data_IF_701021754938
#
_entry.id   IF_701021754938
#
_cell.length_a   1.000
_cell.length_b   1.000
_cell.length_c   1.000
_cell.angle_alpha   90.00
_cell.angle_beta   90.00
_cell.angle_gamma   90.00
#
_symmetry.space_group_name_H-M   'P 1'
#
loop_
_entity.id
_entity.type
_entity.pdbx_description
1 polymer ?
#
# COMPACT_ATOMS: atom_id res chain seq x y z
N UNK A 1 -21.64 -15.97 -8.71
CA UNK A 1 -20.59 -15.18 -8.69
C UNK A 1 -19.41 -16.59 -9.33
N UNK A 2 -18.84 -17.06 -10.14
CA UNK A 2 -17.49 -17.69 -10.18
C UNK A 2 -16.40 -17.50 -9.39
N UNK A 3 -16.14 -18.17 -8.45
CA UNK A 3 -14.90 -18.00 -7.30
C UNK A 3 -13.35 -17.80 -8.95
N UNK A 4 -13.64 -16.92 -8.93
CA UNK A 4 -11.98 -17.36 -10.76
C UNK A 4 -10.59 -16.82 -9.47
N UNK A 5 -10.57 -18.47 -8.76
CA UNK A 5 -9.24 -18.50 -8.07
C UNK A 5 -8.42 -17.89 -8.27
N UNK A 6 -7.30 -17.17 -7.36
CA UNK A 6 -6.45 -16.60 -7.76
C UNK A 6 -5.27 -17.21 -8.22
N UNK A 7 -4.42 -16.88 -8.89
CA UNK A 7 -3.03 -17.40 -8.93
C UNK A 7 -2.39 -17.90 -7.97
N UNK A 8 -2.50 -19.56 -7.61
CA UNK A 8 -0.63 -19.33 -6.41
C UNK A 8 0.43 -18.86 -7.01
N UNK A 9 1.27 -19.74 -5.85
CA UNK A 9 2.58 -17.92 -5.83
C UNK A 9 3.42 -18.80 -7.31
N UNK A 10 3.24 -19.84 -7.20
CA UNK A 10 4.23 -20.59 -8.34
C UNK A 10 3.81 -19.84 -9.62
N UNK A 11 1.92 -19.99 -9.86
CA UNK A 11 1.27 -19.62 -11.12
C UNK A 11 2.14 -18.18 -11.05
N UNK A 12 1.83 -17.25 -10.45
CA UNK A 12 2.12 -15.85 -9.98
C UNK A 12 3.43 -15.32 -10.45
N UNK A 13 4.08 -15.94 -10.28
CA UNK A 13 5.89 -15.44 -10.35
C UNK A 13 6.10 -16.30 -11.85
N UNK A 14 5.22 -17.20 -12.22
CA UNK A 14 5.53 -17.60 -14.04
C UNK A 14 4.61 -16.30 -14.74
N UNK A 15 3.68 -16.07 -14.40
CA UNK A 15 3.15 -14.85 -15.50
C UNK A 15 3.88 -13.93 -15.12
N UNK A 16 4.32 -13.54 -13.96
CA UNK A 16 4.66 -12.17 -14.04
C UNK A 16 6.42 -12.06 -14.67
N UNK A 17 6.99 -13.61 -14.68
CA UNK A 17 8.59 -13.05 -15.10
C UNK A 17 8.96 -14.19 -15.97
N UNK A 18 8.10 -14.93 -15.93
CA UNK A 18 8.58 -16.32 -17.27
C UNK A 18 8.22 -16.56 -18.51
N UNK A 19 6.53 -16.54 -18.35
CA UNK A 19 5.97 -16.31 -19.36
C UNK A 19 5.39 -14.79 -19.95
N UNK A 20 5.87 -14.93 -21.44
CA UNK A 20 5.32 -13.62 -22.27
C UNK A 20 4.03 -12.92 -21.79
N UNK A 21 3.68 -13.33 -20.89
CA UNK A 21 2.47 -12.45 -20.76
C UNK A 21 2.00 -10.85 -21.19
N UNK A 22 0.90 -10.82 -22.04
CA UNK A 22 0.73 -9.26 -22.69
C UNK A 22 0.55 -8.29 -21.69
N UNK A 23 0.35 -7.07 -21.70
CA UNK A 23 -0.03 -6.38 -20.79
C UNK A 23 -1.80 -6.19 -20.52
N UNK A 24 -2.47 -6.44 -21.17
CA UNK A 24 -4.12 -6.83 -20.99
C UNK A 24 -3.92 -7.61 -20.12
N UNK A 25 -3.84 -8.50 -20.55
CA UNK A 25 -3.05 -10.19 -19.59
C UNK A 25 -2.88 -9.61 -18.21
N UNK A 26 -1.87 -9.12 -18.17
CA UNK A 26 -1.31 -8.55 -16.89
C UNK A 26 -2.71 -7.59 -15.68
N UNK A 27 -2.95 -6.69 -16.86
CA UNK A 27 -3.60 -5.81 -16.23
C UNK A 27 -5.89 -6.91 -15.50
N UNK A 28 -5.86 -7.79 -16.33
CA UNK A 28 -6.65 -8.48 -15.93
C UNK A 28 -6.61 -9.62 -14.62
N UNK A 29 -5.48 -9.51 -14.71
CA UNK A 29 -4.47 -10.20 -13.71
C UNK A 29 -4.84 -9.33 -12.14
N UNK A 30 -4.21 -8.38 -12.59
CA UNK A 30 -4.32 -6.90 -11.39
C UNK A 30 -6.03 -6.69 -11.20
N UNK A 31 -6.53 -6.88 -11.98
CA UNK A 31 -8.21 -6.58 -11.21
C UNK A 31 -8.63 -7.61 -10.25
N UNK A 32 -8.57 -8.96 -11.08
CA UNK A 32 -9.00 -10.00 -10.38
C UNK A 32 -8.00 -9.71 -9.09
N UNK A 33 -6.85 -10.07 -8.59
CA UNK A 33 -6.13 -9.99 -7.26
C UNK A 33 -7.21 -8.33 -6.70
N UNK A 34 -7.08 -7.29 -7.36
CA UNK A 34 -7.58 -6.27 -6.52
C UNK A 34 -9.30 -6.68 -6.53
N UNK A 35 -9.90 -7.56 -6.72
CA UNK A 35 -11.31 -7.98 -6.48
C UNK A 35 -11.01 -8.83 -5.29
N UNK A 36 -10.16 -9.76 -4.84
CA UNK A 36 -9.87 -10.20 -4.23
C UNK A 36 -9.52 -10.06 -3.00
N UNK A 37 -8.92 -8.20 -2.67
CA UNK A 37 -8.57 -7.49 -1.89
C UNK A 37 -6.92 -7.95 -1.40
N UNK A 38 -6.17 -8.60 -2.36
CA UNK A 38 -4.91 -8.78 -2.54
C UNK A 38 -4.44 -7.46 -3.38
N UNK A 39 -4.04 -6.31 -2.46
CA UNK A 39 -3.52 -5.12 -3.41
C UNK A 39 -2.50 -5.13 -3.22
N UNK A 40 -1.45 -5.64 -2.85
CA UNK A 40 0.01 -5.63 -3.05
C UNK A 40 0.09 -6.56 -4.01
N UNK A 41 -0.42 -7.67 -4.57
CA UNK A 41 0.08 -8.88 -5.61
C UNK A 41 -0.72 -7.60 -7.19
N UNK A 42 -1.98 -6.77 -6.95
CA UNK A 42 -2.76 -6.43 -7.68
C UNK A 42 -1.51 -5.46 -8.05
N UNK A 43 -0.65 -4.35 -7.49
CA UNK A 43 0.60 -3.88 -7.62
C UNK A 43 0.92 -4.56 -8.30
N UNK A 44 1.64 -5.55 -8.21
CA UNK A 44 2.67 -5.88 -8.79
C UNK A 44 2.38 -5.97 -10.82
N UNK A 45 1.25 -6.82 -10.41
CA UNK A 45 0.42 -7.04 -12.12
C UNK A 45 -0.05 -5.49 -12.68
N UNK A 46 -0.10 -4.55 -12.01
CA UNK A 46 -0.24 -3.29 -12.57
C UNK A 46 0.97 -2.68 -13.09
N UNK A 47 1.95 -2.92 -12.29
CA UNK A 47 3.18 -2.18 -12.50
C UNK A 47 4.25 -2.63 -13.60
N UNK A 48 3.82 -3.96 -13.90
CA UNK A 48 4.30 -4.94 -14.71
C UNK A 48 3.78 -4.39 -16.00
N UNK A 49 2.63 -4.41 -16.04
CA UNK A 49 2.07 -3.91 -16.97
C UNK A 49 2.20 -2.37 -17.56
N UNK A 50 2.43 -1.59 -16.77
CA UNK A 50 2.46 0.05 -16.93
C UNK A 50 1.21 0.53 -16.93
N UNK A 51 0.14 -0.27 -16.55
CA UNK A 51 -1.08 0.40 -15.94
C UNK A 51 -1.07 1.27 -14.95
N UNK A 52 -0.97 2.49 -15.45
CA UNK A 52 -1.13 4.33 -14.55
C UNK A 52 -2.09 4.41 -13.53
N UNK A 53 -3.23 4.30 -14.63
CA UNK A 53 -4.43 3.86 -13.35
C UNK A 53 -4.91 2.93 -12.47
N UNK A 54 -4.56 1.91 -12.68
CA UNK A 54 -4.50 0.53 -11.22
C UNK A 54 -3.56 1.20 -10.74
N UNK A 55 -2.07 1.69 -11.30
CA UNK A 55 -1.37 1.58 -9.95
C UNK A 55 -2.17 3.11 -9.12
N UNK A 56 -2.40 4.05 -9.59
CA UNK A 56 -3.17 4.73 -9.11
C UNK A 56 -4.07 4.75 -7.86
N UNK A 57 -4.78 4.18 -8.28
CA UNK A 57 -6.30 3.48 -7.83
C UNK A 57 -5.75 2.79 -6.66
N UNK A 58 -4.36 1.73 -6.54
CA UNK A 58 -3.79 0.77 -5.60
C UNK A 58 -3.63 2.23 -4.30
N UNK A 59 -2.54 3.10 -4.81
CA UNK A 59 -2.15 4.19 -4.37
C UNK A 59 -3.19 5.14 -3.09
N UNK A 60 -4.57 4.92 -4.32
CA UNK A 60 -5.14 5.66 -2.89
C UNK A 60 -6.21 5.02 -2.07
N UNK A 61 -6.17 3.82 -2.30
CA UNK A 61 -6.23 2.41 -1.62
C UNK A 61 -5.41 2.42 -0.15
N UNK A 62 -4.50 2.32 -0.43
CA UNK A 62 -3.10 2.45 0.29
C UNK A 62 -3.64 3.64 0.99
N UNK A 63 -3.87 4.78 0.86
CA UNK A 63 -4.13 6.02 1.76
C UNK A 63 -5.36 6.18 2.80
N UNK A 64 -6.60 5.91 1.90
CA UNK A 64 -7.88 5.04 2.65
C UNK A 64 -7.62 4.70 4.10
N UNK A 65 -6.78 3.43 3.34
CA UNK A 65 -6.42 2.16 4.71
C UNK A 65 -5.40 2.25 5.22
N UNK A 66 -4.75 3.83 5.20
CA UNK A 66 -3.25 3.80 6.25
C UNK A 66 -2.03 2.88 6.02
N UNK A 67 -2.08 2.20 4.96
CA UNK A 67 -1.28 1.26 4.70
C UNK A 67 -0.18 1.86 3.67
N UNK A 68 0.80 2.50 4.63
CA UNK A 68 2.16 3.42 4.47
C UNK A 68 3.10 2.62 3.69
N UNK A 69 3.41 1.21 3.73
CA UNK A 69 4.06 0.71 3.04
C UNK A 69 3.57 0.09 1.46
N UNK A 70 2.32 0.10 1.23
CA UNK A 70 1.42 0.11 0.13
C UNK A 70 1.34 1.27 -0.71
N UNK A 71 1.29 2.31 0.15
CA UNK A 71 1.11 3.32 -0.17
C UNK A 71 2.57 4.19 -1.23
N UNK A 72 3.60 3.92 -0.55
CA UNK A 72 5.42 3.76 -0.84
C UNK A 72 5.34 2.95 -1.86
N UNK A 73 4.95 1.94 -1.43
CA UNK A 73 5.45 0.88 -3.19
C UNK A 73 4.47 1.42 -4.48
N UNK A 74 3.50 1.98 -4.47
CA UNK A 74 2.59 2.20 -5.32
C UNK A 74 3.48 3.73 -5.79
N UNK A 75 3.46 4.50 -5.18
CA UNK A 75 4.38 5.95 -5.52
C UNK A 75 5.54 5.24 -6.15
N UNK A 76 6.36 4.62 -5.53
CA UNK A 76 7.86 3.75 -6.48
C UNK A 76 7.47 3.24 -7.67
N UNK A 77 6.10 2.75 -8.00
CA UNK A 77 5.73 1.75 -9.28
C UNK A 77 5.73 3.25 -10.33
N UNK A 78 5.02 4.30 -9.82
CA UNK A 78 5.23 5.64 -10.64
C UNK A 78 6.06 6.21 -11.05
N UNK A 79 6.98 6.19 -10.27
CA UNK A 79 7.98 6.52 -10.21
C UNK A 79 8.26 8.09 -9.43
N UNK A 80 7.19 8.14 -8.79
CA UNK A 80 6.77 9.32 -7.85
C UNK A 80 7.44 9.43 -6.56
N UNK A 81 8.57 10.86 -6.20
CA UNK A 81 8.96 10.60 -4.75
C UNK A 81 7.79 11.77 -4.00
N UNK A 82 7.93 11.08 -2.91
CA UNK A 82 6.70 11.33 -2.11
C UNK A 82 7.48 12.80 -1.49
N UNK A 83 7.02 13.87 -1.00
CA UNK A 83 7.00 14.63 -0.02
C UNK A 83 6.29 15.04 0.91
N UNK A 84 7.13 15.49 1.99
CA UNK A 84 6.28 15.53 3.29
C UNK A 84 5.25 15.74 3.67
N UNK A 85 4.30 16.24 3.12
CA UNK A 85 2.66 16.33 3.02
C UNK A 85 2.42 15.18 2.67
N UNK A 86 2.37 14.41 1.51
CA UNK A 86 2.00 13.10 1.35
C UNK A 86 2.43 11.64 2.17
N UNK A 87 3.73 12.25 3.47
CA UNK A 87 3.49 11.44 4.32
C UNK A 87 2.74 11.37 5.63
N UNK A 88 2.62 12.56 5.40
CA UNK A 88 1.88 13.54 7.00
C UNK A 88 0.23 12.96 6.44
N UNK A 89 -0.19 12.81 5.40
CA UNK A 89 -1.21 12.67 5.36
C UNK A 89 -1.60 10.89 5.44
N UNK A 90 -0.58 9.93 4.84
CA UNK A 90 -0.89 8.57 5.15
C UNK A 90 -0.59 8.72 6.81
N UNK A 91 0.37 9.33 7.09
CA UNK A 91 0.82 9.15 9.04
C UNK A 91 -0.45 9.04 9.96
N UNK A 92 -0.92 10.90 9.57
CA UNK A 92 -2.40 10.79 9.82
C UNK A 92 -3.31 9.58 9.63
N UNK A 93 -3.70 8.89 8.44
CA UNK A 93 -4.71 8.37 8.38
C UNK A 93 -4.60 6.87 8.81
N UNK A 94 -3.18 6.75 8.78
CA UNK A 94 -2.67 5.32 9.66
C UNK A 94 -2.88 5.77 11.29
N UNK A 95 -2.65 6.58 11.86
CA UNK A 95 -2.89 7.39 13.18
C UNK A 95 -4.26 7.16 14.08
N UNK A 96 -5.43 7.78 12.95
CA UNK A 96 -6.89 7.52 13.20
C UNK A 96 -6.95 6.22 13.14
N UNK A 97 -6.31 4.94 12.18
CA UNK A 97 -6.76 3.46 12.25
C UNK A 97 -6.02 2.86 13.13
N UNK A 98 -5.43 3.65 13.90
CA UNK A 98 -4.57 3.02 15.21
C UNK A 98 -3.27 1.91 14.74
N UNK A 99 -3.38 2.13 13.29
CA UNK A 99 -2.19 1.43 12.80
C UNK A 99 -0.30 2.18 13.16
N UNK A 100 -0.34 2.11 14.25
CA UNK A 100 0.72 3.02 14.87
C UNK A 100 1.87 2.89 14.17
N UNK A 101 2.47 1.40 13.79
CA UNK A 101 3.78 1.12 13.22
C UNK A 101 3.77 1.78 12.10
N UNK A 102 2.81 2.11 11.04
CA UNK A 102 2.59 2.60 9.95
C UNK A 102 2.54 4.15 9.91
N UNK A 103 1.50 4.63 10.77
CA UNK A 103 1.81 5.91 11.15
C UNK A 103 3.57 6.37 11.66
N UNK A 104 3.86 5.64 12.20
CA UNK A 104 5.45 6.18 12.92
C UNK A 104 6.42 5.77 11.40
N UNK A 105 6.43 4.75 10.56
CA UNK A 105 7.16 4.51 9.05
C UNK A 105 7.14 6.01 8.14
N UNK A 106 5.57 6.30 8.52
CA UNK A 106 5.44 7.62 7.66
C UNK A 106 5.96 8.74 7.64
N UNK A 107 6.05 9.50 9.64
CA UNK A 107 6.41 10.78 9.85
C UNK A 107 8.06 10.66 9.95
N UNK A 108 8.55 9.08 9.71
CA UNK A 108 10.23 8.97 10.14
C UNK A 108 10.49 9.26 8.25
N UNK A 109 10.10 9.57 7.60
CA UNK A 109 10.03 10.00 5.97
C UNK A 109 10.17 11.48 6.01
N UNK A 110 9.73 12.11 7.20
CA UNK A 110 9.49 13.72 7.12
C UNK A 110 11.03 14.31 7.80
N UNK A 111 10.66 15.63 7.79
CA UNK A 111 11.61 16.52 8.61
C UNK A 111 10.67 16.95 10.39
N UNK A 112 9.24 16.28 10.11
CA UNK A 112 8.29 16.90 11.27
C UNK A 112 8.69 15.98 12.44
N UNK A 113 9.44 16.86 13.14
CA UNK A 113 9.72 15.93 14.94
C UNK A 113 8.86 16.48 15.39
N UNK A 114 8.22 17.06 15.50
CA UNK A 114 6.67 17.75 16.46
C UNK A 114 5.26 16.52 16.14
N UNK A 115 5.17 16.62 15.47
CA UNK A 115 4.08 15.18 14.66
C UNK A 115 4.78 13.51 15.63
N UNK A 116 6.27 13.78 14.66
CA UNK A 116 6.53 12.07 15.26
C UNK A 116 6.41 12.13 16.87
N UNK A 117 6.93 13.05 17.48
CA UNK A 117 6.96 13.12 19.34
C UNK A 117 5.31 13.35 19.47
N UNK A 118 4.20 13.70 18.91
CA UNK A 118 3.06 13.79 19.01
C UNK A 118 2.38 12.33 19.23
N UNK A 119 2.83 11.87 17.94
CA UNK A 119 2.40 10.22 18.09
C UNK A 119 2.94 9.58 18.76
N UNK A 120 4.21 9.31 19.32
CA UNK A 120 4.62 9.09 20.13
C UNK A 120 3.75 8.86 21.49
N UNK A 121 3.82 10.07 21.82
CA UNK A 121 2.97 10.60 23.03
C UNK A 121 1.49 9.58 23.03
N UNK A 122 0.98 9.41 22.25
CA UNK A 122 -0.53 9.04 21.89
C UNK A 122 0.02 7.30 21.79
N UNK A 123 0.95 6.88 21.21
CA UNK A 123 0.89 5.25 21.51
C UNK A 123 1.10 4.87 23.03
N UNK A 124 1.91 5.33 23.68
CA UNK A 124 2.19 5.33 25.11
C UNK A 124 0.70 5.28 25.95
N UNK A 125 0.19 6.66 25.35
CA UNK A 125 -1.14 6.52 26.27
C UNK A 125 -2.54 5.79 25.79
N UNK A 126 -1.79 5.01 24.70
CA UNK A 126 -3.06 3.95 24.01
C UNK A 126 -2.28 2.60 24.81
N UNK A 127 -1.53 2.22 25.05
CA UNK A 127 -0.54 1.50 25.69
C UNK A 127 -0.82 0.76 27.08
N UNK A 128 -1.13 2.65 27.70
CA UNK A 128 -0.94 2.53 29.37
C UNK A 128 -2.83 1.94 29.48
N UNK A 129 -3.85 2.95 28.20
CA UNK A 129 -5.18 2.09 28.93
C UNK A 129 -5.50 0.59 28.22
N UNK A 130 -4.84 0.11 27.74
CA UNK A 130 -4.84 -1.47 27.55
C UNK A 130 -4.24 -2.32 28.22
N UNK A 131 -3.71 -1.77 29.50
CA UNK A 131 -2.55 -2.38 30.55
C UNK A 131 -3.64 -1.83 31.77
N UNK A 132 -4.65 -1.35 31.73
CA UNK A 132 -5.57 -0.99 33.11
C UNK A 132 -6.62 -1.83 33.08
#
# INVERSE_FOLDING_TARGET
>A
MSIRKLPDYRLKQKILYIDKTSADSLVSYGDLYLEGGALSDALDFYAKAGHTAGVQKIKDLALKSGDTFLFQSAAKAQGIELRDADWEDIAQKATELKKYLFAKHALEKTNNAELLNALMIKIKAEEVKQSA
#
